data_IF_616723092630
#
_entry.id   IF_616723092630
#
_cell.length_a   1.000
_cell.length_b   1.000
_cell.length_c   1.000
_cell.angle_alpha   90.00
_cell.angle_beta   90.00
_cell.angle_gamma   90.00
#
_symmetry.space_group_name_H-M   'P 1'
#
loop_
_entity.id
_entity.type
_entity.pdbx_description
1 polymer ?
#
# COMPACT_ATOMS: atom_id res chain seq x y z
N UNK A 1 -29.61 13.69 -16.79
CA UNK A 1 -28.58 12.50 -16.66
C UNK A 1 -27.57 12.79 -15.98
N UNK A 2 -27.35 11.74 -14.64
CA UNK A 2 -26.14 11.87 -14.23
C UNK A 2 -24.60 11.42 -15.37
N UNK A 3 -23.80 12.45 -15.28
CA UNK A 3 -22.29 12.53 -15.76
C UNK A 3 -21.91 11.31 -14.65
N UNK A 4 -21.57 9.94 -16.00
CA UNK A 4 -20.39 9.07 -15.16
C UNK A 4 -19.33 9.41 -14.97
N UNK A 5 -18.25 9.03 -13.80
CA UNK A 5 -17.25 9.35 -13.58
C UNK A 5 -16.31 7.83 -13.49
N UNK A 6 -15.58 7.68 -13.71
CA UNK A 6 -14.46 6.32 -13.40
C UNK A 6 -13.93 6.73 -11.99
N UNK A 7 -13.95 5.19 -11.43
CA UNK A 7 -13.28 5.48 -10.18
C UNK A 7 -12.15 4.80 -10.16
N UNK A 8 -11.54 5.69 -9.59
CA UNK A 8 -9.70 5.27 -9.43
C UNK A 8 -9.33 4.93 -8.06
N UNK A 9 -8.78 3.66 -8.10
CA UNK A 9 -8.19 3.52 -6.94
C UNK A 9 -6.47 2.74 -6.98
N UNK A 10 -5.38 3.59 -6.18
CA UNK A 10 -4.20 3.02 -6.28
C UNK A 10 -4.67 2.03 -5.41
N UNK A 11 -3.40 1.22 -6.46
CA UNK A 11 -3.18 -0.66 -5.88
C UNK A 11 -1.78 -0.28 -5.03
N UNK A 12 -1.61 -0.23 -3.93
CA UNK A 12 -0.22 -0.37 -3.45
C UNK A 12 0.33 -1.38 -2.57
N UNK A 13 1.60 -1.35 -2.82
CA UNK A 13 2.44 -2.51 -1.86
C UNK A 13 3.90 -2.28 -1.39
N UNK A 14 3.43 -1.40 0.05
CA UNK A 14 2.92 -0.04 -0.53
C UNK A 14 3.45 0.69 -0.93
N UNK A 15 4.12 0.36 -1.58
CA UNK A 15 4.81 2.09 -2.86
C UNK A 15 4.86 1.46 -4.11
N UNK A 16 4.87 0.60 -4.40
CA UNK A 16 5.15 0.03 -5.64
C UNK A 16 4.97 -1.86 -5.65
N UNK A 17 4.52 -2.09 -7.43
CA UNK A 17 4.25 -3.54 -7.42
C UNK A 17 5.46 -4.34 -8.08
N UNK A 18 6.55 -3.51 -8.73
CA UNK A 18 7.50 -3.51 -9.60
C UNK A 18 8.94 -4.36 -8.21
N UNK A 19 9.16 -5.39 -8.39
CA UNK A 19 10.20 -5.83 -7.61
C UNK A 19 11.66 -5.26 -7.63
N UNK A 20 11.95 -4.49 -8.74
CA UNK A 20 13.18 -3.61 -8.26
C UNK A 20 13.03 -2.44 -8.53
N UNK A 21 11.68 -1.95 -8.46
CA UNK A 21 11.47 -0.53 -7.71
C UNK A 21 12.22 0.47 -7.43
N UNK A 22 13.07 -0.01 -6.11
CA UNK A 22 13.72 0.64 -5.35
C UNK A 22 15.16 0.95 -6.45
N UNK A 23 16.16 0.18 -7.31
CA UNK A 23 16.75 0.29 -7.93
C UNK A 23 16.34 1.88 -8.61
N UNK A 24 15.37 2.30 -9.24
CA UNK A 24 15.12 3.36 -10.25
C UNK A 24 16.02 4.54 -9.18
N UNK A 25 16.86 5.32 -9.83
CA UNK A 25 17.75 6.42 -9.52
C UNK A 25 17.15 7.86 -8.70
N UNK A 26 15.38 7.32 -8.69
CA UNK A 26 14.86 8.81 -8.28
C UNK A 26 13.69 7.83 -7.36
N UNK A 27 14.25 6.78 -6.90
CA UNK A 27 12.67 5.80 -6.10
C UNK A 27 13.05 6.08 -4.42
N UNK A 28 12.25 6.27 -3.93
CA UNK A 28 12.01 6.01 -2.32
C UNK A 28 12.75 4.58 -1.98
N UNK A 29 14.38 4.58 -1.39
CA UNK A 29 14.56 3.36 -0.87
C UNK A 29 14.05 2.33 -0.03
N UNK A 30 13.63 3.32 1.08
CA UNK A 30 13.04 2.87 2.27
C UNK A 30 11.95 2.91 2.23
N UNK A 31 10.88 3.22 1.67
CA UNK A 31 9.55 3.29 0.79
C UNK A 31 8.50 2.34 1.90
N UNK A 32 8.86 1.35 1.37
CA UNK A 32 7.92 0.47 2.58
C UNK A 32 7.75 0.31 3.97
N UNK A 33 8.90 0.96 4.72
CA UNK A 33 8.87 1.37 6.19
C UNK A 33 9.12 2.78 6.73
N UNK A 34 8.85 3.66 5.36
CA UNK A 34 8.90 5.41 5.96
C UNK A 34 7.22 6.01 5.66
N UNK A 35 6.61 6.20 7.05
CA UNK A 35 5.58 6.59 7.00
C UNK A 35 5.76 8.01 6.11
N UNK A 36 6.62 9.21 6.36
CA UNK A 36 6.41 9.93 5.91
C UNK A 36 5.91 10.03 4.09
N UNK A 37 7.09 9.11 3.50
CA UNK A 37 6.71 8.92 2.07
C UNK A 37 5.43 7.99 1.79
N UNK A 38 4.71 7.46 2.85
CA UNK A 38 3.25 7.08 2.67
C UNK A 38 2.32 7.63 2.86
N UNK A 39 2.40 8.47 3.92
CA UNK A 39 1.34 9.77 4.14
C UNK A 39 1.78 10.62 3.09
N UNK A 40 3.37 11.10 2.56
CA UNK A 40 2.65 11.83 0.87
C UNK A 40 2.43 11.49 -0.03
N UNK A 41 2.09 10.24 0.01
CA UNK A 41 1.71 9.24 -1.18
C UNK A 41 0.09 10.01 -0.92
N UNK A 42 -0.53 8.95 -0.18
CA UNK A 42 -1.74 9.51 0.77
C UNK A 42 -2.45 10.77 0.57
N UNK A 43 -1.56 11.53 0.71
CA UNK A 43 -1.97 13.37 0.49
C UNK A 43 -2.08 13.65 -1.35
N UNK A 44 -1.40 12.87 -1.79
CA UNK A 44 -1.00 13.02 -3.31
C UNK A 44 -2.42 12.71 -3.68
N UNK A 45 -2.82 11.26 -3.83
CA UNK A 45 -3.85 10.59 -4.20
C UNK A 45 -4.93 11.21 -3.42
N UNK A 46 -5.13 11.71 -2.44
CA UNK A 46 -6.67 12.32 -2.21
C UNK A 46 -6.69 13.73 -2.68
N UNK A 47 -5.20 14.87 -3.15
CA UNK A 47 -5.46 16.08 -3.74
C UNK A 47 -5.87 15.47 -5.23
N UNK A 48 -5.14 14.43 -5.58
CA UNK A 48 -5.37 14.19 -6.90
C UNK A 48 -7.16 13.38 -7.07
N UNK A 49 -7.70 13.37 -6.49
CA UNK A 49 -9.68 12.98 -6.12
C UNK A 49 -9.40 11.33 -6.35
N UNK A 50 -8.48 10.69 -6.08
CA UNK A 50 -8.46 8.90 -6.42
C UNK A 50 -9.59 9.19 -4.85
N UNK A 51 -10.28 7.66 -5.24
CA UNK A 51 -11.57 7.33 -4.40
C UNK A 51 -10.85 6.21 -3.30
N UNK A 52 -9.96 5.64 -3.92
CA UNK A 52 -9.17 5.02 -2.71
C UNK A 52 -7.71 4.17 -2.87
N UNK A 53 -6.63 4.44 -1.27
CA UNK A 53 -5.66 4.12 -1.42
C UNK A 53 -5.92 2.26 -0.77
N UNK A 54 -5.46 1.12 -2.02
CA UNK A 54 -5.69 -0.18 -1.44
C UNK A 54 -4.26 -0.79 -1.21
N UNK A 55 -4.38 -1.47 0.11
CA UNK A 55 -2.96 -2.18 0.59
C UNK A 55 -3.32 -3.56 0.62
N UNK A 56 -2.81 -4.17 -0.49
CA UNK A 56 -2.70 -5.44 -0.54
C UNK A 56 -1.11 -6.05 0.71
N UNK A 57 -1.83 -7.31 1.27
CA UNK A 57 -1.12 -7.82 2.26
C UNK A 57 -0.77 -9.29 1.85
N UNK A 58 0.52 -9.84 2.46
CA UNK A 58 0.55 -11.43 2.65
C UNK A 58 1.29 -11.73 4.39
N UNK A 59 1.06 -12.62 4.73
CA UNK A 59 0.99 -12.96 5.79
C UNK A 59 2.41 -13.59 6.20
N UNK A 60 3.04 -14.22 5.15
CA UNK A 60 4.04 -14.64 4.74
C UNK A 60 4.95 -14.51 3.38
N UNK A 61 6.11 -14.83 3.74
CA UNK A 61 7.32 -14.44 2.42
C UNK A 61 6.90 -15.28 1.35
N UNK A 62 6.82 -14.69 0.17
CA UNK A 62 6.27 -15.80 -1.39
C UNK A 62 7.37 -16.66 -1.60
N UNK A 63 6.75 -17.93 -1.83
CA UNK A 63 7.47 -18.94 -1.90
C UNK A 63 8.58 -19.10 -3.30
N UNK A 64 9.21 -18.32 -3.03
CA UNK A 64 10.42 -18.18 -4.51
C UNK A 64 12.25 -18.27 -4.00
N UNK A 65 12.75 -18.54 -4.86
CA UNK A 65 14.23 -18.99 -4.55
C UNK A 65 14.70 -17.42 -3.61
N UNK A 66 15.86 -17.46 -2.36
CA UNK A 66 16.08 -16.75 -1.14
C UNK A 66 16.69 -15.49 -1.92
N UNK A 67 17.70 -15.76 -3.35
CA UNK A 67 18.26 -14.70 -4.00
C UNK A 67 17.32 -14.42 -5.19
N UNK A 68 15.94 -14.65 -5.31
CA UNK A 68 15.20 -13.68 -5.81
C UNK A 68 14.30 -12.24 -4.82
N UNK A 69 14.28 -13.37 -3.63
CA UNK A 69 13.60 -12.32 -2.03
C UNK A 69 14.69 -11.47 -1.88
N UNK A 70 15.86 -11.64 -1.64
CA UNK A 70 16.49 -10.63 -1.43
C UNK A 70 16.84 -9.53 -2.31
N UNK A 71 16.46 -9.70 -3.86
CA UNK A 71 16.25 -8.17 -4.57
C UNK A 71 14.71 -7.82 -4.87
N UNK A 72 14.00 -7.88 -4.04
CA UNK A 72 12.53 -7.81 -4.45
C UNK A 72 12.56 -6.96 -3.07
N UNK A 73 12.15 -5.83 -4.00
CA UNK A 73 11.09 -4.58 -3.17
C UNK A 73 9.52 -5.14 -2.47
N UNK A 74 9.17 -5.95 -2.81
CA UNK A 74 7.90 -6.25 -2.25
C UNK A 74 7.64 -7.64 -1.28
N UNK A 75 9.19 -7.82 -0.58
CA UNK A 75 9.42 -9.54 0.70
C UNK A 75 8.52 -8.48 1.85
N UNK A 76 8.41 -7.70 2.18
CA UNK A 76 7.79 -7.27 2.94
C UNK A 76 7.39 -5.60 3.89
N UNK A 77 6.47 -5.51 4.13
CA UNK A 77 6.14 -3.76 4.53
C UNK A 77 5.78 -3.84 6.19
N UNK A 78 4.53 -2.52 6.19
CA UNK A 78 3.97 -2.12 7.29
C UNK A 78 2.68 -3.14 6.94
N UNK A 79 2.30 -3.39 8.46
CA UNK A 79 0.90 -4.52 8.62
C UNK A 79 -0.52 -3.11 7.77
N UNK A 80 -1.36 -3.43 7.57
CA UNK A 80 -2.14 -2.57 6.79
C UNK A 80 -3.14 -2.52 7.65
N UNK A 81 -3.11 -2.56 8.65
CA UNK A 81 -4.62 -2.05 9.84
C UNK A 81 -3.70 -1.28 10.49
N UNK A 82 -2.38 -1.04 10.81
CA UNK A 82 -1.67 0.06 11.76
C UNK A 82 -1.22 0.64 10.65
N UNK A 83 -0.44 0.46 9.41
CA UNK A 83 -0.60 1.75 8.53
C UNK A 83 -1.38 2.78 8.52
N UNK A 84 -2.65 1.98 7.68
CA UNK A 84 -3.62 2.39 7.59
C UNK A 84 -4.69 3.64 8.73
N UNK A 85 -5.04 2.96 9.68
CA UNK A 85 -4.75 4.11 10.68
C UNK A 85 -4.28 5.11 11.19
N UNK A 86 -2.92 5.37 10.66
CA UNK A 86 -2.06 6.22 10.84
C UNK A 86 -2.43 7.53 10.03
N UNK A 87 -2.56 6.83 8.43
CA UNK A 87 -2.94 7.36 7.65
C UNK A 87 -4.03 8.54 7.66
N UNK A 88 -5.30 7.79 8.42
CA UNK A 88 -6.43 7.78 8.65
C UNK A 88 -6.47 9.25 9.27
N UNK A 89 -5.56 9.64 10.20
CA UNK A 89 -5.09 11.16 11.03
C UNK A 89 -4.26 11.88 10.30
N UNK A 90 -4.27 12.08 8.79
CA UNK A 90 -3.76 12.58 7.94
C UNK A 90 -4.41 13.03 6.86
N UNK A 91 -5.16 12.50 6.51
CA UNK A 91 -6.31 12.65 5.17
C UNK A 91 -7.55 12.76 5.38
N UNK A 92 -8.64 13.15 4.67
CA UNK A 92 -10.16 13.42 4.85
C UNK A 92 -10.98 12.95 4.29
N UNK A 93 -10.85 12.29 3.10
CA UNK A 93 -11.77 11.92 2.69
C UNK A 93 -11.25 10.41 1.37
N UNK A 94 -10.10 10.47 1.06
CA UNK A 94 -9.54 8.94 0.10
C UNK A 94 -9.92 7.71 0.99
N UNK A 95 -10.58 7.14 0.67
CA UNK A 95 -10.79 5.48 1.08
C UNK A 95 -9.38 5.29 1.20
N UNK A 96 -9.72 4.05 2.75
CA UNK A 96 -8.18 3.40 2.85
C UNK A 96 -8.61 2.22 3.21
N UNK A 97 -8.12 0.78 2.51
CA UNK A 97 -9.07 -0.35 2.14
C UNK A 97 -7.23 -1.33 2.40
N UNK A 98 -7.81 -2.24 3.00
CA UNK A 98 -6.78 -2.98 3.70
C UNK A 98 -7.42 -4.56 3.11
N UNK A 99 -6.42 -5.29 2.83
CA UNK A 99 -6.56 -6.83 2.96
C UNK A 99 -6.29 -7.55 4.10
N UNK A 100 -7.76 -7.97 4.14
CA UNK A 100 -7.06 -8.87 5.92
C UNK A 100 -7.73 -10.83 5.32
N UNK A 101 -6.80 -11.49 6.50
CA UNK A 101 -7.23 -12.96 5.58
C UNK A 101 -8.32 -14.50 6.49
N UNK A 102 -8.92 -14.68 6.21
CA UNK A 102 -10.37 -15.32 7.08
C UNK A 102 -9.37 -16.69 7.41
N UNK A 103 -8.53 -16.80 7.35
CA UNK A 103 -7.94 -17.94 7.85
C UNK A 103 -6.90 -17.74 8.83
N UNK A 104 -7.13 -16.48 9.02
CA UNK A 104 -5.84 -16.33 10.51
C UNK A 104 -6.13 -14.98 11.44
N UNK A 105 -6.87 -14.80 10.64
CA UNK A 105 -8.10 -13.29 11.67
C UNK A 105 -9.18 -13.89 11.89
N UNK A 106 -9.70 -13.79 13.50
CA UNK A 106 -10.95 -14.27 13.86
C UNK A 106 -11.74 -13.34 13.58
N UNK A 107 -13.21 -13.69 13.39
CA UNK A 107 -13.99 -12.22 12.54
C UNK A 107 -14.60 -11.48 13.74
N UNK A 108 -14.14 -11.63 15.45
CA UNK A 108 -14.56 -11.00 16.38
C UNK A 108 -13.79 -9.45 16.52
N UNK A 109 -12.41 -9.84 16.23
CA UNK A 109 -11.59 -9.26 16.20
C UNK A 109 -11.79 -7.04 15.57
#
# INVERSE_FOLDING_TARGET
>A
MTRKQLRLGAFMRPVSLHTGAWRYPGAYLDANFNFAHLKRFAQTLEAAKFDAFFMADHLAVLNMPIEALRRSHTVTSFEPFTLLSALAAVTDHIGLVATASTTFDAPYH
#
